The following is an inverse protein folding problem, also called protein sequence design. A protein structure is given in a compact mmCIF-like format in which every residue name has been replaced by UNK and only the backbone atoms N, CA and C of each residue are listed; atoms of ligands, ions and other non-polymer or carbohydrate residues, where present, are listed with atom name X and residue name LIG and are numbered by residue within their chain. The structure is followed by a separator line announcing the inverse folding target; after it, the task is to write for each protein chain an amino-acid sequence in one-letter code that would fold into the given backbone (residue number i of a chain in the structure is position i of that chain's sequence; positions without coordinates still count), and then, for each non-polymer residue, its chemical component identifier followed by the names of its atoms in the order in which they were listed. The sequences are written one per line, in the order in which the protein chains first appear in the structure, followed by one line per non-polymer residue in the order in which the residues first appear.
data_IF_424919549813
#
_entry.id   IF_424919549813
#
_cell.length_a   1.000
_cell.length_b   1.000
_cell.length_c   1.000
_cell.angle_alpha   90.00
_cell.angle_beta   90.00
_cell.angle_gamma   90.00
#
_symmetry.space_group_name_H-M   'P 1'
#
loop_
_entity.id
_entity.type
_entity.pdbx_description
1 polymer ?
#
# COMPACT_ATOMS: atom_id res chain seq x y z
N UNK A 1 -8.22 3.57 23.18
CA UNK A 1 -6.84 3.63 23.91
C UNK A 1 -6.01 4.57 23.95
N UNK A 2 -4.88 4.52 24.66
CA UNK A 2 -3.63 5.57 24.80
C UNK A 2 -2.87 5.18 23.67
N UNK A 3 -2.41 6.02 22.89
CA UNK A 3 -1.35 5.78 22.06
C UNK A 3 0.06 4.73 22.27
N UNK A 4 0.45 4.95 23.61
CA UNK A 4 1.43 4.11 24.15
C UNK A 4 0.93 2.56 24.16
N UNK A 5 -0.31 2.29 24.80
CA UNK A 5 -0.78 1.49 25.21
C UNK A 5 -1.03 0.74 23.72
N UNK A 6 -1.39 1.15 22.52
CA UNK A 6 -1.76 0.76 21.26
C UNK A 6 -0.12 0.38 20.71
N UNK A 7 0.28 0.94 21.54
CA UNK A 7 2.11 1.03 20.70
C UNK A 7 2.88 -0.72 21.64
N UNK A 8 2.08 -0.88 22.35
CA UNK A 8 2.71 -2.12 23.25
C UNK A 8 1.86 -3.23 22.58
N UNK A 9 0.70 -2.61 22.91
CA UNK A 9 -0.20 -3.90 22.54
C UNK A 9 -0.45 -4.61 20.64
N UNK A 10 -0.21 -3.52 19.48
CA UNK A 10 -0.53 -3.60 18.34
C UNK A 10 0.58 -3.45 17.87
N UNK A 11 1.89 -3.10 17.83
CA UNK A 11 3.36 -3.77 17.35
C UNK A 11 3.90 -4.54 17.51
N UNK A 12 3.60 -5.42 16.50
CA UNK A 12 4.25 -6.62 16.78
C UNK A 12 5.82 -7.33 15.80
N UNK A 13 6.37 -7.99 16.04
CA UNK A 13 7.49 -8.28 15.41
C UNK A 13 7.04 -10.08 14.36
N UNK A 14 7.50 -9.78 13.24
CA UNK A 14 6.97 -10.56 12.47
C UNK A 14 7.47 -12.29 12.62
N UNK A 15 8.96 -12.37 13.59
CA UNK A 15 8.77 -13.08 14.10
C UNK A 15 7.92 -14.21 14.97
N UNK A 16 6.76 -13.29 15.52
CA UNK A 16 5.44 -13.84 16.64
C UNK A 16 4.38 -14.94 15.39
N UNK A 17 4.88 -14.12 13.78
CA UNK A 17 4.05 -15.29 13.33
C UNK A 17 5.01 -16.15 12.10
N UNK A 18 5.82 -16.43 12.91
CA UNK A 18 7.19 -17.75 11.72
C UNK A 18 6.12 -18.88 11.25
N UNK A 19 5.22 -19.48 12.26
CA UNK A 19 4.99 -20.35 11.91
C UNK A 19 3.93 -20.78 11.12
N UNK A 20 4.42 -20.63 9.65
CA UNK A 20 3.65 -20.51 8.25
C UNK A 20 2.83 -21.92 8.42
N UNK A 21 2.44 -22.64 9.04
CA UNK A 21 1.54 -24.00 8.98
C UNK A 21 0.42 -23.50 9.90
N UNK A 22 0.51 -22.84 10.83
CA UNK A 22 -0.45 -22.31 12.43
C UNK A 22 -1.07 -21.49 10.97
N UNK A 23 -0.56 -20.20 10.44
CA UNK A 23 -1.63 -19.42 10.01
C UNK A 23 -2.31 -20.17 9.05
N UNK A 24 -1.75 -20.93 7.85
CA UNK A 24 -2.66 -21.78 7.05
C UNK A 24 -3.59 -22.32 7.95
N UNK A 25 -3.42 -23.34 9.17
CA UNK A 25 -4.78 -23.89 10.19
C UNK A 25 -5.73 -23.13 10.37
N UNK A 26 -5.60 -21.60 10.97
CA UNK A 26 -6.04 -21.14 11.27
C UNK A 26 -6.76 -20.16 10.22
N UNK A 27 -6.40 -19.81 8.78
CA UNK A 27 -6.84 -19.46 7.89
C UNK A 27 -7.86 -19.99 7.45
N UNK A 28 -7.84 -21.43 7.25
CA UNK A 28 -8.71 -22.99 7.11
C UNK A 28 -9.94 -22.58 7.83
N UNK A 29 -9.27 -22.22 8.99
CA UNK A 29 -10.70 -22.65 10.25
C UNK A 29 -11.53 -21.35 10.04
N UNK A 30 -11.13 -20.23 9.59
CA UNK A 30 -11.88 -18.73 9.89
C UNK A 30 -12.44 -19.10 8.32
N UNK A 31 -12.38 -19.87 7.19
CA UNK A 31 -12.49 -19.69 5.84
C UNK A 31 -12.10 -18.65 4.96
N UNK A 32 -10.78 -18.20 5.19
CA UNK A 32 -10.50 -16.54 5.04
C UNK A 32 -9.84 -17.11 3.34
N UNK A 33 -9.72 -16.26 2.53
CA UNK A 33 -8.95 -16.27 1.77
C UNK A 33 -8.23 -15.34 1.45
N UNK A 34 -6.69 -15.24 0.90
CA UNK A 34 -5.49 -14.12 1.09
C UNK A 34 -5.01 -14.20 -0.20
N UNK A 35 -5.65 -13.22 -0.85
CA UNK A 35 -4.78 -12.40 -2.15
C UNK A 35 -3.82 -11.27 -2.26
N UNK A 36 -2.46 -11.63 -2.79
CA UNK A 36 -1.54 -10.68 -2.89
C UNK A 36 -1.22 -10.32 -3.72
N UNK A 37 -1.29 -8.46 -4.15
CA UNK A 37 -1.19 -7.45 -5.22
C UNK A 37 0.31 -6.34 -4.94
N UNK A 38 0.70 -7.16 -6.29
CA UNK A 38 1.92 -6.56 -6.40
C UNK A 38 1.44 -5.52 -7.78
N UNK A 39 1.63 -4.01 -6.91
CA UNK A 39 1.79 -2.82 -8.12
C UNK A 39 2.76 -2.25 -8.78
N UNK A 40 3.02 -2.36 -10.38
CA UNK A 40 4.02 -2.32 -10.75
C UNK A 40 4.43 -1.83 -11.77
N UNK A 41 5.47 -0.71 -12.23
CA UNK A 41 5.70 0.12 -13.52
C UNK A 41 7.21 -0.31 -13.66
N UNK A 42 7.60 -1.00 -14.71
CA UNK A 42 9.29 -1.19 -14.80
C UNK A 42 10.10 -1.37 -13.78
N UNK A 43 9.92 -3.13 -13.57
CA UNK A 43 10.52 -4.06 -12.23
C UNK A 43 10.67 -4.91 -12.70
N UNK A 44 11.37 -4.89 -13.98
CA UNK A 44 11.92 -6.26 -14.67
C UNK A 44 13.16 -6.91 -13.79
N UNK A 45 14.15 -5.96 -13.01
CA UNK A 45 14.59 -6.60 -12.10
C UNK A 45 14.32 -7.14 -10.68
N UNK A 46 13.41 -7.04 -10.17
CA UNK A 46 12.93 -7.47 -8.91
C UNK A 46 11.90 -8.58 -8.85
N UNK A 47 11.16 -7.61 -9.67
CA UNK A 47 9.48 -8.87 -9.54
C UNK A 47 9.52 -10.45 -9.63
N UNK A 48 10.68 -10.78 -11.09
CA UNK A 48 10.69 -12.53 -11.24
C UNK A 48 10.92 -12.84 -9.53
N UNK A 49 12.28 -12.70 -9.08
CA UNK A 49 13.03 -13.00 -8.25
C UNK A 49 11.68 -12.87 -6.83
N UNK A 50 10.83 -11.64 -6.57
CA UNK A 50 9.79 -11.32 -5.50
C UNK A 50 8.64 -12.67 -5.98
N UNK A 51 8.35 -12.85 -6.83
CA UNK A 51 7.46 -14.13 -7.01
C UNK A 51 7.40 -15.05 -7.07
N UNK A 52 8.80 -15.37 -7.31
CA UNK A 52 9.90 -16.80 -6.79
C UNK A 52 9.73 -17.13 -5.73
N UNK A 53 9.91 -16.27 -4.84
CA UNK A 53 10.16 -16.66 -3.27
C UNK A 53 8.94 -16.90 -2.42
N UNK A 54 8.28 -15.42 -2.38
CA UNK A 54 6.87 -15.77 -1.94
C UNK A 54 6.04 -16.99 -2.77
N UNK A 55 5.58 -17.03 -4.00
CA UNK A 55 5.34 -18.17 -4.64
C UNK A 55 5.77 -19.40 -3.48
N UNK A 56 6.82 -19.79 -3.90
CA UNK A 56 7.08 -21.22 -3.67
C UNK A 56 7.12 -21.20 -2.22
N UNK A 57 6.90 -20.25 -0.98
CA UNK A 57 7.16 -20.61 0.06
C UNK A 57 5.42 -20.79 0.49
N UNK A 58 4.73 -19.65 0.12
CA UNK A 58 3.93 -19.04 0.62
C UNK A 58 2.35 -19.60 -0.20
N UNK A 59 2.47 -20.26 -1.24
CA UNK A 59 1.57 -20.70 -2.22
C UNK A 59 1.61 -22.35 -2.35
N UNK A 60 2.95 -22.66 -2.80
CA UNK A 60 3.60 -23.82 -2.98
C UNK A 60 3.47 -24.90 -1.89
N UNK A 61 4.45 -24.68 -0.86
CA UNK A 61 4.74 -25.05 -0.10
C UNK A 61 3.79 -24.78 1.45
N UNK A 62 3.27 -24.14 1.76
CA UNK A 62 2.52 -23.44 2.58
C UNK A 62 1.41 -22.64 1.61
N UNK A 63 0.02 -23.10 1.42
CA UNK A 63 -1.00 -22.38 0.96
C UNK A 63 -1.56 -21.44 1.78
N UNK A 64 -0.80 -20.72 2.39
CA UNK A 64 -1.33 -19.36 2.96
C UNK A 64 -1.67 -17.91 1.61
N UNK A 65 -1.26 -17.67 0.80
CA UNK A 65 -1.91 -17.36 -0.43
C UNK A 65 -2.49 -18.24 -1.25
N UNK A 66 -3.93 -17.80 -1.58
CA UNK A 66 -4.59 -18.00 -3.03
C UNK A 66 -4.38 -17.78 -3.91
N UNK A 67 -4.09 -16.03 -3.97
CA UNK A 67 -3.76 -15.58 -5.58
C UNK A 67 -2.76 -14.59 -5.04
N UNK A 68 -1.94 -14.75 -6.43
CA UNK A 68 -0.48 -13.40 -6.61
C UNK A 68 -0.97 -13.04 -8.10
N UNK A 69 -1.19 -11.73 -8.16
CA UNK A 69 -1.42 -10.92 -9.08
C UNK A 69 -0.59 -9.60 -8.81
N UNK A 70 -0.30 -9.40 -10.35
CA UNK A 70 0.43 -7.92 -10.60
C UNK A 70 -0.53 -7.38 -11.50
N UNK A 71 -0.49 -6.21 -10.63
CA UNK A 71 -1.48 -4.76 -11.42
C UNK A 71 -0.68 -3.92 -12.39
N UNK A 72 -0.47 -4.07 -13.32
CA UNK A 72 0.90 -3.13 -14.45
C UNK A 72 0.06 -1.65 -14.70
N UNK A 73 0.79 -0.51 -14.24
CA UNK A 73 0.77 0.68 -14.63
C UNK A 73 1.28 0.57 -16.27
N UNK A 74 1.37 -0.09 -17.28
CA UNK A 74 1.91 -0.11 -18.17
C UNK A 74 3.21 0.05 -18.68
N UNK A 75 4.22 -1.24 -17.77
CA UNK A 75 5.51 -0.82 -18.15
C UNK A 75 5.64 -1.07 -19.46
N UNK A 76 7.00 -0.57 -20.16
CA UNK A 76 7.43 -1.01 -21.42
C UNK A 76 8.96 -2.00 -21.31
N UNK A 77 9.24 -2.04 -20.17
CA UNK A 77 10.27 -3.00 -19.93
C UNK A 77 9.61 -4.27 -20.08
N UNK A 78 10.67 -5.64 -19.36
CA UNK A 78 9.83 -6.66 -19.69
C UNK A 78 9.27 -7.37 -18.27
N UNK A 79 8.91 -6.13 -17.66
CA UNK A 79 8.20 -6.63 -16.31
C UNK A 79 7.00 -7.79 -16.17
N UNK A 80 6.04 -7.59 -17.15
CA UNK A 80 4.78 -8.67 -17.36
C UNK A 80 4.93 -9.80 -17.62
N UNK A 81 5.91 -10.01 -18.59
CA UNK A 81 6.34 -11.40 -19.42
C UNK A 81 6.67 -11.78 -18.26
N UNK A 82 7.98 -11.29 -17.51
CA UNK A 82 8.64 -12.32 -16.23
C UNK A 82 7.86 -12.31 -15.27
N UNK A 83 6.61 -11.59 -15.04
CA UNK A 83 5.80 -11.76 -13.60
C UNK A 83 4.65 -13.36 -14.35
N UNK A 84 4.29 -13.42 -15.48
CA UNK A 84 3.85 -14.23 -16.01
C UNK A 84 4.49 -15.35 -15.90
N UNK A 85 5.78 -15.57 -16.71
CA UNK A 85 6.21 -16.87 -16.40
C UNK A 85 6.88 -17.39 -15.42
N UNK A 86 6.94 -17.01 -14.09
CA UNK A 86 6.99 -17.09 -12.53
C UNK A 86 5.97 -17.48 -12.43
N UNK A 87 4.16 -17.45 -12.70
CA UNK A 87 3.82 -17.95 -12.61
C UNK A 87 2.43 -17.09 -11.45
N UNK A 88 2.61 -15.39 -11.67
CA UNK A 88 1.56 -14.55 -11.44
C UNK A 88 0.25 -14.18 -12.01
N UNK A 89 -0.95 -14.10 -11.70
CA UNK A 89 -1.63 -13.21 -12.68
C UNK A 89 -1.45 -12.19 -12.53
N UNK A 90 -1.22 -11.83 -14.63
CA UNK A 90 -1.16 -10.48 -15.24
C UNK A 90 -2.13 -9.35 -15.06
N UNK A 91 -2.25 -8.14 -14.59
CA UNK A 91 -3.58 -7.67 -15.36
C UNK A 91 -2.74 -6.15 -15.82
N UNK A 92 -3.05 -6.11 -16.52
CA UNK A 92 -3.02 -4.15 -16.97
C UNK A 92 -3.91 -3.25 -16.74
N UNK A 93 -3.80 -2.32 -15.80
CA UNK A 93 -4.59 -1.83 -15.44
C UNK A 93 -5.35 -1.12 -16.21
N UNK A 94 -4.84 -0.39 -17.27
CA UNK A 94 -5.75 0.38 -18.31
C UNK A 94 -7.21 -0.50 -18.67
N UNK A 95 -6.58 -2.16 -19.10
CA UNK A 95 -7.71 -3.03 -19.61
C UNK A 95 -9.33 -3.13 -18.39
N UNK A 96 -8.99 -2.66 -17.31
CA UNK A 96 -10.11 -2.83 -16.61
C UNK A 96 -11.26 -1.83 -15.71
N UNK A 97 -12.42 -1.65 -15.74
CA UNK A 97 -13.47 -0.22 -15.53
C UNK A 97 -12.75 0.62 -16.02
N UNK A 98 -12.68 0.53 -17.70
CA UNK A 98 -12.11 1.31 -18.23
C UNK A 98 -13.58 2.64 -18.43
N UNK A 99 -14.82 1.93 -17.57
CA UNK A 99 -15.81 3.25 -17.83
C UNK A 99 -15.80 4.32 -16.18
N UNK A 100 -14.79 3.94 -15.77
CA UNK A 100 -14.07 5.23 -14.95
C UNK A 100 -13.39 5.61 -15.06
N UNK A 101 -12.38 5.47 -16.78
CA UNK A 101 -11.55 6.26 -17.58
C UNK A 101 -10.33 5.99 -16.83
N UNK A 102 -9.11 5.80 -17.84
CA UNK A 102 -7.64 5.93 -17.57
C UNK A 102 -7.10 6.49 -16.81
N UNK A 103 -6.39 6.32 -15.67
CA UNK A 103 -5.71 6.88 -14.97
C UNK A 103 -4.40 5.70 -14.90
N UNK A 104 -3.25 6.71 -14.37
CA UNK A 104 -2.23 6.10 -13.69
C UNK A 104 -1.51 6.39 -12.51
N UNK A 105 -0.61 5.69 -11.59
CA UNK A 105 -0.50 6.11 -10.42
C UNK A 105 -0.54 4.72 -9.14
N UNK A 106 0.52 4.61 -8.65
CA UNK A 106 0.52 3.54 -7.57
C UNK A 106 -1.16 3.30 -6.58
N UNK A 107 -2.01 4.05 -6.84
CA UNK A 107 -3.54 4.21 -6.07
C UNK A 107 -4.29 3.63 -6.62
N UNK A 108 -3.96 4.00 -8.48
CA UNK A 108 -4.97 2.93 -9.10
C UNK A 108 -4.78 1.43 -9.41
N UNK A 109 -3.54 0.94 -9.36
CA UNK A 109 -2.91 -0.27 -9.23
C UNK A 109 -4.16 -0.95 -7.82
N UNK A 110 -3.48 -0.21 -6.94
CA UNK A 110 -4.40 -0.63 -5.63
C UNK A 110 -5.90 -0.91 -6.36
N UNK A 111 -6.62 0.35 -6.37
CA UNK A 111 -8.04 0.55 -6.94
C UNK A 111 -8.39 -0.91 -7.40
N UNK A 112 -7.71 -0.67 -8.30
CA UNK A 112 -8.27 -2.24 -9.58
C UNK A 112 -7.85 -3.42 -9.18
N UNK A 113 -6.64 -3.78 -8.06
CA UNK A 113 -6.44 -4.76 -7.56
C UNK A 113 -7.38 -5.38 -6.50
N UNK A 114 -8.23 -4.39 -6.02
CA UNK A 114 -9.47 -4.52 -5.16
C UNK A 114 -10.27 -5.19 -6.27
N UNK A 115 -10.89 -5.07 -6.99
CA UNK A 115 -11.56 -5.12 -8.33
C UNK A 115 -11.53 -6.66 -8.60
N UNK A 116 -10.14 -6.59 -9.03
CA UNK A 116 -9.36 -7.76 -9.32
C UNK A 116 -9.31 -8.95 -9.14
N UNK A 117 -9.00 -8.76 -7.95
CA UNK A 117 -8.44 -10.04 -6.62
C UNK A 117 -9.67 -10.60 -5.79
N UNK A 118 -9.84 -11.69 -5.19
CA UNK A 118 -10.88 -12.52 -4.49
C UNK A 118 -10.94 -12.08 -3.27
N UNK A 119 -9.45 -12.30 -2.72
CA UNK A 119 -8.90 -12.77 -1.11
C UNK A 119 -10.28 -11.42 -0.29
N UNK A 120 -10.11 -12.38 0.89
CA UNK A 120 -10.63 -11.29 2.23
C UNK A 120 -10.10 -10.65 2.89
N UNK A 121 -8.46 -10.76 2.58
CA UNK A 121 -7.72 -10.12 2.96
C UNK A 121 -6.74 -9.86 1.85
N UNK A 122 -6.53 -8.26 1.14
CA UNK A 122 -5.50 -8.62 0.05
C UNK A 122 -4.25 -7.81 0.94
N UNK A 123 -2.87 -8.40 0.48
CA UNK A 123 -1.76 -7.97 1.14
C UNK A 123 -1.30 -6.96 -0.05
N UNK A 124 -0.65 -5.77 -0.40
CA UNK A 124 -0.03 -5.40 -0.78
C UNK A 124 1.51 -5.11 -0.41
N UNK A 125 2.10 -5.21 -1.43
CA UNK A 125 3.94 -5.30 -1.64
C UNK A 125 4.27 -4.26 -2.50
N UNK A 126 5.06 -3.56 -2.69
CA UNK A 126 5.28 -2.94 -3.70
C UNK A 126 6.53 -4.22 -4.85
N UNK A 127 6.80 -3.85 -5.76
CA UNK A 127 7.52 -4.82 -6.69
C UNK A 127 9.13 -4.88 -6.56
N UNK A 128 9.66 -3.35 -5.84
CA UNK A 128 11.35 -3.11 -6.37
C UNK A 128 11.69 -3.63 -4.92
N UNK A 129 11.23 -4.48 -3.67
CA UNK A 129 12.10 -4.88 -2.94
C UNK A 129 13.61 -6.01 -3.24
N UNK A 130 14.81 -5.31 -3.18
CA UNK A 130 15.82 -6.14 -3.37
C UNK A 130 16.11 -7.32 -2.40
N UNK A 131 15.88 -7.44 -1.31
CA UNK A 131 15.88 -8.64 -0.49
C UNK A 131 14.18 -9.09 0.19
N UNK A 132 13.67 -9.41 -0.88
CA UNK A 132 11.90 -9.99 -0.45
C UNK A 132 12.34 -11.34 0.56
N UNK A 133 11.57 -11.99 1.31
CA UNK A 133 11.24 -12.79 1.90
C UNK A 133 9.66 -13.01 2.35
N UNK A 134 9.53 -14.22 2.67
CA UNK A 134 7.77 -14.49 2.93
C UNK A 134 7.73 -13.66 4.04
N UNK A 135 8.36 -13.18 5.09
CA UNK A 135 8.21 -12.03 6.87
C UNK A 135 6.91 -11.19 5.47
N UNK A 136 7.31 -10.56 4.48
CA UNK A 136 6.77 -9.33 4.40
C UNK A 136 5.03 -9.42 3.64
N UNK A 137 4.70 -10.93 3.77
CA UNK A 137 3.42 -11.60 3.66
C UNK A 137 3.15 -12.23 5.22
N UNK A 138 3.54 -13.06 5.56
CA UNK A 138 3.44 -13.68 6.93
C UNK A 138 3.44 -12.78 8.24
N UNK A 139 3.92 -11.55 8.20
CA UNK A 139 3.98 -10.98 9.00
C UNK A 139 3.06 -9.91 9.21
N UNK A 140 2.30 -9.48 7.46
CA UNK A 140 1.29 -8.62 7.81
C UNK A 140 0.16 -9.29 7.91
N UNK A 141 -0.14 -10.76 6.88
CA UNK A 141 -1.48 -10.81 7.33
C UNK A 141 -1.49 -11.30 8.85
N UNK A 142 -0.15 -11.96 9.61
CA UNK A 142 -0.82 -13.29 10.57
C UNK A 142 -1.15 -11.93 11.85
N UNK A 143 -1.29 -10.88 12.22
CA UNK A 143 -1.91 -10.18 13.27
C UNK A 143 -3.82 -10.15 12.54
N UNK A 144 -4.01 -10.00 11.50
CA UNK A 144 -5.43 -9.99 10.84
C UNK A 144 -6.11 -11.50 11.04
N UNK A 145 -5.21 -12.60 10.59
CA UNK A 145 -5.41 -13.98 11.56
C UNK A 145 -6.17 -14.12 12.55
N UNK A 146 -5.19 -13.75 13.25
CA UNK A 146 -5.16 -13.47 15.09
C UNK A 146 -5.82 -13.14 15.58
N UNK A 147 -6.48 -11.68 15.31
CA UNK A 147 -7.46 -10.90 15.56
C UNK A 147 -8.35 -10.92 14.84
N UNK A 148 -9.76 -11.08 15.47
CA UNK A 148 -11.01 -10.30 13.98
C UNK A 148 -11.07 -8.69 14.05
N UNK A 149 -10.63 -7.86 14.90
CA UNK A 149 -11.02 -6.35 15.14
C UNK A 149 -9.62 -6.15 15.16
N UNK A 150 -8.80 -6.49 14.12
CA UNK A 150 -7.50 -6.22 13.66
C UNK A 150 -8.32 -5.80 11.61
N UNK A 151 -8.38 -4.37 10.90
CA UNK A 151 -8.99 -5.01 10.18
C UNK A 151 -7.78 -4.00 9.11
N UNK A 152 -6.69 -3.50 9.26
CA UNK A 152 -5.53 -3.07 8.77
C UNK A 152 -3.89 -3.02 9.76
N UNK A 153 -2.83 -3.65 8.79
CA UNK A 153 -1.71 -3.55 9.13
C UNK A 153 -0.68 -2.99 8.43
N UNK A 154 0.15 -2.54 9.04
CA UNK A 154 1.01 -1.74 8.17
C UNK A 154 2.68 -2.00 8.74
N UNK A 155 3.24 -2.46 7.88
CA UNK A 155 4.67 -2.53 7.72
C UNK A 155 5.73 -1.39 8.18
N UNK A 156 6.78 -2.00 9.09
CA UNK A 156 7.89 -1.03 9.51
C UNK A 156 8.89 -2.11 9.61
N UNK A 157 9.75 -2.01 9.51
CA UNK A 157 11.62 -1.91 8.79
C UNK A 157 12.44 -1.04 9.24
N UNK A 158 13.34 -1.52 9.10
CA UNK A 158 14.40 -0.55 9.19
C UNK A 158 14.96 -0.18 7.27
N UNK A 159 15.40 0.81 6.96
CA UNK A 159 15.60 1.61 5.48
C UNK A 159 16.81 2.13 6.01
N UNK A 160 18.26 1.07 5.71
CA UNK A 160 19.19 1.94 4.98
C UNK A 160 19.35 2.75 4.01
N UNK A 161 20.01 4.23 4.63
CA UNK A 161 20.69 4.90 3.34
C UNK A 161 22.39 4.81 2.64
N UNK A 162 22.15 5.12 1.87
CA UNK A 162 24.07 4.65 1.01
C UNK A 162 23.82 6.17 1.33
N UNK A 163 24.65 6.84 1.93
CA UNK A 163 25.26 8.51 1.87
C UNK A 163 26.71 8.75 2.04
N UNK A 164 27.24 9.10 0.50
CA UNK A 164 28.73 9.21 0.34
C UNK A 164 29.79 8.30 0.74
N UNK A 165 28.66 7.08 0.04
CA UNK A 165 29.47 5.86 0.09
C UNK A 165 29.27 4.63 1.42
N UNK A 166 28.52 5.20 2.43
CA UNK A 166 28.49 4.77 3.86
C UNK A 166 27.15 3.92 3.87
N UNK A 167 26.77 3.20 3.95
CA UNK A 167 25.29 2.52 4.77
C UNK A 167 25.40 3.12 5.93
N UNK A 168 24.32 4.23 6.48
CA UNK A 168 23.73 4.55 7.07
C UNK A 168 22.51 3.51 7.53
N UNK A 169 22.33 2.90 8.61
CA UNK A 169 21.66 1.91 9.36
C UNK A 169 20.00 2.62 9.28
N UNK A 170 19.97 4.18 9.31
CA UNK A 170 18.82 4.79 9.77
C UNK A 170 19.25 6.32 8.48
N UNK A 171 17.63 6.67 8.05
CA UNK A 171 17.47 7.63 7.63
C UNK A 171 16.61 7.83 6.38
N UNK A 172 15.85 6.30 5.84
CA UNK A 172 14.80 6.57 5.15
C UNK A 172 13.44 7.12 5.50
N UNK A 173 12.75 6.77 4.83
CA UNK A 173 11.13 7.75 5.45
C UNK A 173 11.30 9.61 5.80
N UNK A 174 12.35 9.84 4.19
CA UNK A 174 12.36 11.36 4.67
C UNK A 174 10.68 11.90 4.82
N UNK A 175 9.91 11.72 3.91
CA UNK A 175 8.20 12.40 3.97
C UNK A 175 7.98 12.09 4.81
N UNK A 176 8.03 10.84 5.78
CA UNK A 176 7.53 10.48 6.82
C UNK A 176 7.84 11.50 7.95
N UNK A 177 8.99 11.81 8.17
CA UNK A 177 9.39 12.46 9.22
C UNK A 177 9.56 14.01 8.90
N UNK A 178 9.78 14.25 8.13
CA UNK A 178 9.49 16.04 7.41
C UNK A 178 7.78 16.51 7.54
N UNK A 179 7.24 15.90 7.26
CA UNK A 179 5.77 16.01 6.45
C UNK A 179 4.22 15.44 7.16
N UNK A 180 4.59 13.63 7.01
CA UNK A 180 3.68 13.08 7.90
C UNK A 180 3.36 13.51 9.01
N UNK A 181 4.60 13.07 9.73
CA UNK A 181 4.92 12.80 11.15
C UNK A 181 3.92 13.80 12.04
N UNK A 182 4.54 14.92 11.31
CA UNK A 182 4.15 16.49 11.90
C UNK A 182 2.40 16.76 11.41
N UNK A 183 1.96 16.62 10.18
CA UNK A 183 0.83 16.76 10.05
C UNK A 183 -0.22 15.83 11.25
N UNK A 184 -0.07 14.56 11.04
CA UNK A 184 -0.76 13.25 12.08
C UNK A 184 -0.34 14.14 13.64
N UNK A 185 0.80 14.54 14.02
CA UNK A 185 0.63 15.24 15.66
C UNK A 185 -0.20 16.56 15.52
N UNK A 186 -0.37 17.16 14.22
CA UNK A 186 -1.45 18.06 14.59
C UNK A 186 -2.70 18.13 14.72
N UNK A 187 -3.39 17.23 13.33
CA UNK A 187 -4.49 16.94 12.76
C UNK A 187 -4.97 15.53 13.20
N UNK A 188 -4.46 15.10 13.46
CA UNK A 188 -4.44 13.11 13.51
C UNK A 188 -3.83 12.64 14.50
N UNK A 189 -3.49 12.96 15.78
CA UNK A 189 -2.38 12.54 16.90
C UNK A 189 -2.48 11.20 16.97
N UNK A 190 -3.68 10.21 17.41
CA UNK A 190 -3.54 8.92 17.31
C UNK A 190 -2.62 8.80 16.11
N UNK A 191 -2.84 8.68 14.93
CA UNK A 191 -2.34 8.25 13.87
C UNK A 191 -0.97 8.45 13.56
N UNK A 192 -0.51 9.59 14.68
CA UNK A 192 1.16 9.54 14.35
C UNK A 192 2.08 8.63 15.18
N UNK A 193 1.71 7.25 16.23
CA UNK A 193 1.26 6.33 16.79
C UNK A 193 1.88 5.16 16.05
N UNK A 194 1.36 5.20 14.11
CA UNK A 194 2.04 4.49 13.21
C UNK A 194 3.55 4.84 12.77
N UNK A 195 4.47 3.80 13.02
CA UNK A 195 5.47 4.34 13.46
C UNK A 195 6.07 4.74 11.79
N UNK A 196 5.48 4.00 10.56
CA UNK A 196 6.21 4.16 9.15
C UNK A 196 4.45 4.20 8.53
N UNK A 197 3.76 5.31 8.27
CA UNK A 197 2.76 5.18 8.14
C UNK A 197 2.79 5.90 5.55
N UNK A 198 3.84 5.81 5.53
CA UNK A 198 3.94 5.46 4.15
C UNK A 198 5.05 4.61 3.87
N UNK A 199 5.21 3.40 4.59
CA UNK A 199 5.24 2.29 4.19
C UNK A 199 4.64 1.56 2.89
N UNK A 200 5.30 1.17 1.70
CA UNK A 200 4.43 0.24 0.71
C UNK A 200 3.53 -1.03 0.87
N UNK A 201 4.06 -1.56 2.15
CA UNK A 201 3.83 -2.98 2.45
C UNK A 201 2.75 -2.65 3.47
N UNK A 202 1.32 -3.46 3.63
CA UNK A 202 0.53 -3.29 4.15
C UNK A 202 -1.02 -4.60 3.98
N UNK A 203 -1.08 -4.98 4.94
CA UNK A 203 -2.80 -5.69 4.70
C UNK A 203 -3.58 -5.21 5.14
N UNK A 204 -4.80 -5.68 4.53
CA UNK A 204 -6.27 -5.21 4.82
C UNK A 204 -7.56 -6.40 4.67
N UNK A 205 -8.28 -5.93 5.48
CA UNK A 205 -9.41 -7.29 5.08
C UNK A 205 -10.17 -6.08 3.82
N UNK A 206 -10.99 -7.29 3.29
CA UNK A 206 -11.54 -6.71 1.63
C UNK A 206 -12.73 -5.66 2.40
N UNK A 207 -13.26 -6.26 3.67
CA UNK A 207 -14.96 -5.38 4.24
C UNK A 207 -14.87 -3.82 4.56
N UNK A 208 -13.11 -3.42 4.75
CA UNK A 208 -12.96 -2.23 4.99
C UNK A 208 -12.20 -1.37 3.71
N UNK A 209 -11.20 -2.09 3.18
CA UNK A 209 -10.43 -1.92 1.98
C UNK A 209 -11.83 -1.15 1.02
N UNK A 210 -12.76 -1.97 0.41
CA UNK A 210 -13.95 -1.66 -0.14
C UNK A 210 -14.53 -0.88 0.15
N UNK A 211 -15.34 0.16 1.26
CA UNK A 211 -15.34 1.32 1.62
C UNK A 211 -14.99 2.81 1.27
N UNK A 212 -13.77 2.62 1.27
CA UNK A 212 -12.97 3.72 1.05
C UNK A 212 -12.75 4.02 -0.34
N UNK A 213 -12.53 5.78 -0.39
CA UNK A 213 -12.17 6.00 -2.11
C UNK A 213 -10.46 6.04 -2.05
N UNK A 214 -9.73 5.79 -2.79
CA UNK A 214 -8.38 5.60 -3.10
C UNK A 214 -8.27 6.80 -4.48
N UNK A 215 -7.25 7.78 -3.53
CA UNK A 215 -6.58 8.77 -4.59
C UNK A 215 -6.02 7.64 -5.40
N UNK A 216 -5.75 8.40 -6.53
CA UNK A 216 -4.59 7.87 -7.64
C UNK A 216 -3.00 7.34 -7.48
N UNK A 217 -2.43 8.43 -7.19
CA UNK A 217 -1.16 8.83 -6.69
C UNK A 217 -0.90 8.22 -5.42
N UNK A 218 0.51 8.67 -4.83
CA UNK A 218 1.39 8.69 -3.75
C UNK A 218 0.09 8.66 -2.28
N UNK A 219 -0.79 9.64 -2.65
CA UNK A 219 -1.51 9.95 -1.49
C UNK A 219 -1.84 8.82 -0.79
N UNK A 220 -2.14 7.92 -1.83
CA UNK A 220 -3.40 6.16 -1.09
C UNK A 220 -2.98 5.88 0.37
N UNK A 221 -1.82 5.61 0.73
CA UNK A 221 -1.57 5.50 2.08
C UNK A 221 -1.61 6.22 3.49
N UNK A 222 -1.79 7.74 2.61
CA UNK A 222 -2.00 8.94 3.62
C UNK A 222 -3.56 8.63 3.43
N UNK A 223 -4.48 8.99 2.54
CA UNK A 223 -5.55 8.20 2.81
C UNK A 223 -6.51 7.39 3.63
N UNK A 224 -5.67 6.05 3.07
CA UNK A 224 -6.49 4.71 3.52
C UNK A 224 -5.50 4.91 5.64
N UNK A 225 -5.07 5.88 5.79
CA UNK A 225 -4.87 5.59 7.22
C UNK A 225 -5.25 6.47 7.72
N UNK A 226 -6.30 7.75 7.47
CA UNK A 226 -7.37 8.85 7.39
C UNK A 226 -8.19 7.88 7.63
N UNK A 227 -8.59 7.35 6.34
CA UNK A 227 -10.50 7.29 6.14
C UNK A 227 -10.70 5.71 6.95
N UNK A 228 -9.90 4.89 7.46
CA UNK A 228 -10.21 3.43 8.26
C UNK A 228 -10.06 4.27 9.63
N UNK A 229 -9.03 5.27 10.31
CA UNK A 229 -9.02 5.64 11.25
C UNK A 229 -10.61 6.50 11.80
N UNK A 230 -10.99 7.44 10.51
CA UNK A 230 -12.59 7.75 10.83
C UNK A 230 -13.64 7.02 10.99
N UNK A 231 -13.53 5.29 10.35
CA UNK A 231 -14.72 4.63 10.28
C UNK A 231 -14.57 3.56 11.67
N UNK A 232 -12.70 3.05 12.02
CA UNK A 232 -12.85 1.97 13.17
C UNK A 232 -12.04 2.59 14.39
N UNK A 233 -11.64 3.86 14.30
CA UNK A 233 -10.32 4.37 15.28
C UNK A 233 -9.12 3.64 15.23
N UNK A 234 -8.35 4.17 16.06
CA UNK A 234 -6.72 3.39 15.92
C UNK A 234 -6.99 1.99 16.50
N UNK A 235 -7.86 1.48 17.20
CA UNK A 235 -7.69 -0.30 17.53
C UNK A 235 -7.79 -0.95 16.11
N UNK A 236 -8.69 -0.42 15.25
CA UNK A 236 -8.78 -1.26 14.06
C UNK A 236 -7.59 -1.37 13.54
N UNK A 237 -6.26 -0.77 14.06
CA UNK A 237 -5.06 -1.22 13.29
C UNK A 237 -3.92 -1.96 13.93
N UNK A 238 -2.90 -2.40 13.35
CA UNK A 238 -1.86 -2.91 13.91
C UNK A 238 -0.84 -2.60 12.78
N UNK A 239 0.34 -2.90 13.56
CA UNK A 239 1.61 -2.85 12.58
C UNK A 239 2.46 -4.10 12.98
N UNK A 240 3.38 -4.14 11.77
CA UNK A 240 4.43 -5.41 11.65
C UNK A 240 6.11 -4.92 11.77
N UNK A 241 6.90 -5.15 12.84
CA UNK A 241 8.65 -4.85 12.10
C UNK A 241 8.71 -6.39 11.33
N UNK A 242 9.25 -5.75 10.04
CA UNK A 242 9.55 -7.02 9.24
C UNK A 242 11.36 -6.51 9.29
N UNK A 243 11.69 -6.35 9.93
CA UNK A 243 13.74 -5.96 10.04
C UNK A 243 13.87 -5.01 9.06
N UNK A 244 14.21 -5.71 7.78
CA UNK A 244 15.24 -4.83 6.62
C UNK A 244 14.49 -4.73 5.41
N UNK A 245 14.21 -3.84 4.99
CA UNK A 245 14.28 -3.59 3.59
C UNK A 245 14.88 -2.72 2.35
N UNK A 246 15.22 -3.56 1.56
CA UNK A 246 16.72 -2.83 0.51
C UNK A 246 15.58 -2.60 -0.10
N UNK A 247 15.70 -1.15 -1.08
CA UNK A 247 15.47 -0.72 -1.74
C UNK A 247 16.10 0.40 -2.07
N UNK A 248 15.64 0.66 -3.69
CA UNK A 248 16.56 1.95 -4.68
C UNK A 248 15.89 2.94 -4.34
N UNK A 249 16.92 3.98 -3.26
CA UNK A 249 17.01 5.29 -2.96
C UNK A 249 16.25 6.14 -4.22
N UNK A 250 15.06 7.29 -3.78
CA UNK A 250 14.95 7.87 -4.43
C UNK A 250 15.46 9.59 -4.27
N UNK A 251 15.73 10.17 -5.41
CA UNK A 251 16.69 11.95 -5.07
C UNK A 251 15.41 12.67 -3.99
N UNK A 252 15.74 13.73 -3.42
CA UNK A 252 15.21 14.67 -2.50
C UNK A 252 14.11 15.01 -4.15
N UNK A 253 14.17 15.69 -5.10
CA UNK A 253 13.54 16.64 -5.82
C UNK A 253 12.10 15.43 -6.39
N UNK A 254 12.53 14.53 -6.39
CA UNK A 254 11.58 12.89 -6.34
C UNK A 254 10.78 12.77 -5.54
N UNK A 255 11.30 12.98 -4.14
CA UNK A 255 10.70 12.98 -3.58
C UNK A 255 9.71 14.45 -3.14
N UNK A 256 10.17 15.28 -3.54
CA UNK A 256 9.26 16.90 -3.17
C UNK A 256 7.89 16.27 -3.86
N UNK A 257 7.86 15.89 -5.17
CA UNK A 257 7.02 15.69 -6.01
C UNK A 257 6.19 14.30 -5.15
N UNK A 258 6.29 13.70 -4.44
CA UNK A 258 5.79 12.17 -3.71
C UNK A 258 4.95 13.27 -2.73
N UNK A 259 5.81 14.12 -2.02
CA UNK A 259 5.46 14.36 -0.86
C UNK A 259 3.89 15.71 -1.36
N UNK A 260 4.30 16.57 -2.69
CA UNK A 260 2.96 17.36 -3.00
C UNK A 260 1.88 16.52 -3.10
N UNK A 261 1.86 15.40 -3.54
CA UNK A 261 0.83 14.66 -3.69
C UNK A 261 0.25 14.41 -2.36
N UNK A 262 1.14 13.36 -1.72
CA UNK A 262 0.49 13.31 -0.15
C UNK A 262 0.04 14.54 0.55
N UNK A 263 0.92 15.65 0.84
CA UNK A 263 0.13 16.88 0.90
C UNK A 263 -1.23 17.31 0.51
N UNK A 264 -1.17 17.35 -1.21
CA UNK A 264 -2.82 17.86 -1.12
C UNK A 264 -4.20 16.72 -0.81
N UNK A 265 -3.91 15.52 -0.67
CA UNK A 265 -4.40 14.29 -0.35
C UNK A 265 -4.72 14.49 1.05
N UNK A 266 -3.89 14.51 2.15
CA UNK A 266 -3.73 15.26 3.37
C UNK A 266 -5.18 16.33 3.05
N UNK A 267 -4.51 17.60 2.78
CA UNK A 267 -5.20 18.19 3.00
C UNK A 267 -6.81 18.43 2.34
N UNK A 268 -7.17 18.11 1.27
CA UNK A 268 -8.70 17.37 0.85
C UNK A 268 -9.20 16.18 2.04
N UNK A 269 -8.79 15.68 2.80
CA UNK A 269 -9.43 15.05 4.33
C UNK A 269 -9.63 15.82 5.03
N UNK A 270 -8.48 16.73 5.48
CA UNK A 270 -8.95 17.72 6.60
C UNK A 270 -10.05 18.73 5.66
N UNK A 271 -10.58 19.24 4.30
CA UNK A 271 -11.49 20.00 4.04
C UNK A 271 -12.68 18.99 3.80
N UNK A 272 -12.77 17.60 3.90
CA UNK A 272 -13.70 16.75 3.77
C UNK A 272 -14.57 16.79 5.40
N UNK A 273 -13.56 16.36 6.02
CA UNK A 273 -13.75 16.37 7.87
C UNK A 273 -14.34 17.59 8.30
N UNK A 274 -14.04 18.91 7.76
CA UNK A 274 -14.36 19.74 8.44
C UNK A 274 -13.21 20.76 9.44
N UNK A 275 -12.39 19.84 9.39
CA UNK A 275 -11.22 20.24 10.37
C UNK A 275 -10.20 21.82 9.78
N UNK A 276 -10.53 21.91 8.33
CA UNK A 276 -10.36 22.92 7.74
C UNK A 276 -10.71 23.61 6.20
N UNK A 277 -10.96 24.60 6.39
CA UNK A 277 -12.09 25.55 5.04
C UNK A 277 -10.76 25.62 4.12
N UNK A 278 -10.68 25.18 3.40
CA UNK A 278 -10.16 26.01 2.03
C UNK A 278 -10.22 27.11 1.42
N UNK A 279 -9.93 28.16 0.77
CA UNK A 279 -11.19 29.28 -0.09
C UNK A 279 -11.22 28.97 -1.41
N UNK A 280 -10.27 27.75 -2.03
CA UNK A 280 -10.23 27.61 -3.21
C UNK A 280 -9.89 26.33 -3.75
N UNK A 281 -9.93 25.82 -4.54
CA UNK A 281 -9.38 24.28 -5.01
C UNK A 281 -7.70 24.31 -4.80
N UNK A 282 -6.69 23.13 -4.64
CA UNK A 282 -5.66 23.45 -4.76
C UNK A 282 -4.67 23.04 -5.47
N UNK A 283 -4.49 23.71 -5.69
CA UNK A 283 -2.99 23.99 -7.46
C UNK A 283 -2.65 22.43 -7.56
N UNK A 284 -2.70 22.12 -8.77
CA UNK A 284 -2.47 20.58 -9.08
C UNK A 284 -0.95 20.44 -9.42
N UNK A 285 -0.58 21.77 -9.54
CA UNK A 285 0.97 22.00 -10.59
C UNK A 285 1.77 22.42 -9.63
N UNK A 286 3.05 21.47 -9.12
CA UNK A 286 4.52 21.87 -8.38
C UNK A 286 4.60 22.45 -9.35
N UNK A 287 5.71 23.62 -8.64
CA UNK A 287 7.24 24.13 -9.16
C UNK A 287 8.40 23.74 -8.41
N UNK A 288 9.12 23.68 -9.06
CA UNK A 288 10.81 22.62 -9.04
C UNK A 288 11.14 23.82 -9.87
N UNK A 289 12.61 24.24 -8.87
CA UNK A 289 13.90 24.62 -9.91
C UNK A 289 14.96 23.66 -9.93
N UNK A 290 15.90 23.95 -11.11
CA UNK A 290 17.02 23.45 -11.08
C UNK A 290 18.20 24.96 -11.57
N UNK A 291 19.08 24.55 -11.57
CA UNK A 291 20.42 25.49 -11.90
C UNK A 291 21.03 24.21 -13.03
N UNK A 292 20.78 25.31 -13.96
CA UNK A 292 21.53 24.34 -15.27
C UNK A 292 22.26 25.72 -15.70
N UNK A 293 24.27 25.58 -15.72
CA UNK A 293 24.74 26.05 -16.48
C UNK A 293 25.06 27.63 -15.88
N UNK A 294 24.89 27.68 -14.29
CA UNK A 294 24.39 28.94 -13.74
C UNK A 294 23.16 29.90 -13.99
N UNK A 295 21.94 29.82 -15.18
CA UNK A 295 20.95 29.61 -14.84
C UNK A 295 19.57 29.28 -14.46
N UNK A 296 18.67 29.75 -13.51
CA UNK A 296 17.68 28.87 -13.00
C UNK A 296 16.07 28.80 -14.16
N UNK A 297 16.08 27.25 -14.02
CA UNK A 297 15.35 26.94 -14.63
C UNK A 297 13.67 26.85 -14.08
N UNK A 298 12.94 26.84 -14.02
CA UNK A 298 11.66 26.53 -13.43
C UNK A 298 10.63 25.03 -14.19
N UNK A 299 10.91 24.25 -12.94
CA UNK A 299 10.09 22.70 -13.81
C UNK A 299 8.63 22.79 -13.51
N UNK A 300 7.80 22.21 -14.09
CA UNK A 300 6.23 22.69 -13.76
C UNK A 300 6.01 20.94 -13.64
N UNK A 301 5.18 20.43 -12.83
CA UNK A 301 5.01 19.13 -12.61
C UNK A 301 3.45 19.11 -12.23
N UNK A 302 2.90 18.57 -13.00
CA UNK A 302 1.35 18.39 -13.32
C UNK A 302 1.25 17.00 -12.24
N UNK A 303 0.35 17.19 -10.44
CA UNK A 303 0.81 15.96 -9.61
C UNK A 303 -0.89 16.31 -9.92
N UNK A 304 -1.74 14.89 -9.99
CA UNK A 304 -3.16 14.58 -9.99
C UNK A 304 -3.70 13.35 -8.77
N UNK A 305 -4.15 14.14 -7.98
CA UNK A 305 -4.74 13.16 -6.53
C UNK A 305 -6.06 12.77 -6.93
N UNK A 306 -6.80 12.58 -8.14
CA UNK A 306 -7.83 12.19 -8.47
C UNK A 306 -8.44 11.43 -7.51
N UNK A 307 -9.43 11.20 -6.90
CA UNK A 307 -10.18 9.87 -6.42
C UNK A 307 -11.01 8.82 -7.17
N UNK A 308 -11.01 7.56 -6.72
CA UNK A 308 -11.57 6.78 -7.25
C UNK A 308 -12.62 6.76 -6.49
N UNK A 309 -14.06 6.03 -6.35
CA UNK A 309 -15.03 6.28 -5.68
C UNK A 309 -14.90 4.61 -4.54
N UNK A 310 -15.39 4.42 -3.59
CA UNK A 310 -15.50 3.40 -2.51
C UNK A 310 -15.62 2.01 -3.37
N UNK A 311 -14.44 1.38 -3.58
CA UNK A 311 -15.36 -0.05 -4.59
C UNK A 311 -16.46 -0.41 -4.41
N UNK A 312 -17.02 -0.66 -3.42
CA UNK A 312 -18.50 -1.14 -2.98
C UNK A 312 -19.30 -0.42 -3.77
N UNK A 313 -19.43 0.74 -4.11
CA UNK A 313 -20.45 1.75 -5.31
C UNK A 313 -19.43 1.63 -6.70
N UNK A 314 -19.15 0.70 -6.84
CA UNK A 314 -18.88 0.17 -8.24
C UNK A 314 -19.71 -1.11 -8.34
N UNK A 315 -20.81 -0.49 -9.63
CA UNK A 315 -21.58 -1.65 -10.17
C UNK A 315 -20.92 -3.01 -10.71
N UNK A 316 -20.19 -2.65 -11.15
CA UNK A 316 -19.31 -4.19 -11.73
C UNK A 316 -18.89 -4.76 -10.54
N UNK A 317 -18.12 -3.89 -9.54
CA UNK A 317 -17.81 -4.63 -8.53
C UNK A 317 -19.04 -5.54 -7.85
N UNK A 318 -19.91 -4.74 -7.53
CA UNK A 318 -21.24 -5.57 -6.80
C UNK A 318 -22.24 -6.15 -7.89
N UNK A 319 -21.29 -6.76 -9.02
CA UNK A 319 -22.36 -7.69 -9.53
C UNK A 319 -21.48 -9.02 -9.68
N UNK A 320 -19.70 -9.01 -9.96
CA UNK A 320 -18.95 -9.81 -9.64
C UNK A 320 -19.09 -10.57 -8.09
N UNK A 321 -19.48 -9.77 -7.03
CA UNK A 321 -18.98 -10.30 -5.89
C UNK A 321 -20.22 -11.06 -5.35
N UNK A 322 -21.97 -10.31 -5.75
CA UNK A 322 -23.04 -10.50 -6.24
C UNK A 322 -23.10 -12.11 -6.36
N UNK A 323 -22.62 -12.77 -7.51
CA UNK A 323 -22.71 -13.82 -8.09
C UNK A 323 -21.52 -14.94 -7.23
N UNK A 324 -20.85 -14.17 -6.80
CA UNK A 324 -19.93 -15.08 -5.94
C UNK A 324 -20.42 -15.47 -4.77
N UNK A 325 -21.18 -14.83 -3.76
CA UNK A 325 -21.79 -15.33 -2.97
C UNK A 325 -23.06 -15.88 -3.38
N UNK A 326 -23.82 -16.41 -4.39
CA UNK A 326 -24.55 -17.23 -4.99
C UNK A 326 -24.36 -18.65 -5.14
N UNK A 327 -23.22 -18.41 -5.65
CA UNK A 327 -22.23 -19.92 -5.84
C UNK A 327 -21.75 -20.18 -5.06
N UNK A 328 -21.26 -19.55 -3.88
CA UNK A 328 -21.11 -20.54 -2.63
C UNK A 328 -22.10 -20.50 -1.55
N UNK A 329 -23.45 -20.68 -1.64
CA UNK A 329 -24.55 -20.75 -1.18
C UNK A 329 -25.09 -21.96 -1.51
N UNK A 330 -25.25 -22.47 -2.92
CA UNK A 330 -25.37 -23.69 -3.74
C UNK A 330 -24.23 -24.96 -3.64
#
# INVERSE_FOLDING_TARGET
MKAQQWLAERTFHHSKFWDIKWLVEEKQRQNLSISLCLPTLNEEKTIGQEIVILKAELADRYPLLDEIAVIDSGSTDDTCHIAASFGADVYVASEHLTEHGNRRGKGENLWKGLYLLRGDIIVFVDADIANIHPRFVYGLVGPLIQNPDIHYVKALYDRPIAYSGELRPTGGGRVTEILIRPLFSLFYPQLAAILQPLSGEYAGRRSILEQIPFPIGYGVETAMLIDIYQRLGLEGFAQTDLDRRVHRNQETIALGRMAFGVLRTFMSRLQRDQITQLRDELPKIMRQYAVDDGNYRQMEHLIEEAERPPMIEVEAYRQKFAVANETARR
#
